data_IF_046370768862
#
_entry.id   IF_046370768862
#
_cell.length_a   1.000
_cell.length_b   1.000
_cell.length_c   1.000
_cell.angle_alpha   90.00
_cell.angle_beta   90.00
_cell.angle_gamma   90.00
#
_symmetry.space_group_name_H-M   'P 1'
#
loop_
_entity.id
_entity.type
_entity.pdbx_description
1 polymer ?
#
# COMPACT_ATOMS: atom_id res chain seq x y z
N UNK A 1 -13.85 16.88 20.33
CA UNK A 1 -14.17 15.49 19.57
C UNK A 1 -14.64 14.65 20.81
N UNK A 2 -16.06 13.59 20.41
CA UNK A 2 -17.07 12.73 20.89
C UNK A 2 -16.11 11.64 21.68
N UNK A 3 -15.69 11.89 22.30
CA UNK A 3 -14.97 10.69 22.90
C UNK A 3 -15.23 9.59 23.10
N UNK A 4 -16.25 8.86 22.32
CA UNK A 4 -16.61 7.78 21.73
C UNK A 4 -16.19 7.33 20.34
N UNK A 5 -16.30 8.58 19.29
CA UNK A 5 -15.89 8.63 17.55
C UNK A 5 -14.71 8.10 18.01
N UNK A 6 -13.76 7.08 17.16
CA UNK A 6 -12.84 6.97 16.51
C UNK A 6 -12.69 7.33 14.48
N UNK A 7 -11.42 7.66 14.66
CA UNK A 7 -11.46 8.08 13.28
C UNK A 7 -10.26 7.30 12.58
N UNK A 8 -10.98 6.57 11.68
CA UNK A 8 -9.69 6.20 10.17
C UNK A 8 -9.85 6.35 8.94
N UNK A 9 -8.38 6.84 8.70
CA UNK A 9 -7.69 7.37 7.49
C UNK A 9 -8.20 6.21 6.89
N UNK A 10 -8.93 6.71 5.63
CA UNK A 10 -8.17 6.35 4.10
C UNK A 10 -7.09 6.91 3.61
N UNK A 11 -6.05 5.81 3.41
CA UNK A 11 -4.73 6.26 2.37
C UNK A 11 -4.48 5.40 1.47
N UNK A 12 -4.12 5.82 0.41
CA UNK A 12 -4.47 5.66 -1.05
C UNK A 12 -2.21 5.40 -0.99
N UNK A 13 -1.24 4.53 -1.26
CA UNK A 13 0.30 4.87 -1.31
C UNK A 13 0.30 4.80 -2.91
N UNK A 14 -0.64 3.89 -3.37
CA UNK A 14 0.12 3.18 -4.71
C UNK A 14 -0.29 3.94 -6.00
N UNK A 15 -1.57 4.77 -5.60
CA UNK A 15 -1.31 5.62 -7.12
C UNK A 15 -1.83 7.35 -6.29
N UNK A 16 -2.25 8.15 -7.57
CA UNK A 16 -2.86 9.30 -7.22
C UNK A 16 -3.90 9.56 -8.18
N UNK A 17 -5.02 10.91 -8.00
CA UNK A 17 -5.49 10.99 -9.13
C UNK A 17 -4.78 11.73 -10.60
N UNK A 18 -4.37 11.60 -11.36
CA UNK A 18 -3.57 12.08 -12.85
C UNK A 18 -3.74 14.09 -13.15
N UNK A 19 -4.98 14.50 -11.94
CA UNK A 19 -5.15 15.51 -11.19
C UNK A 19 -4.49 16.16 -10.61
N UNK A 20 -3.38 15.20 -9.62
CA UNK A 20 -2.98 15.81 -8.64
C UNK A 20 -1.40 16.78 -9.09
N UNK A 21 -1.12 17.42 -8.28
CA UNK A 21 -0.01 18.31 -8.63
C UNK A 21 1.18 17.70 -8.54
N UNK A 22 1.53 16.41 -8.17
CA UNK A 22 3.02 15.77 -8.05
C UNK A 22 3.16 15.00 -9.32
N UNK A 23 1.73 14.65 -9.48
CA UNK A 23 1.87 14.21 -11.15
C UNK A 23 1.63 15.62 -12.35
N UNK A 24 1.22 16.91 -12.43
CA UNK A 24 1.24 17.45 -13.23
C UNK A 24 2.26 18.17 -13.14
N UNK A 25 3.22 18.41 -12.40
CA UNK A 25 4.72 18.62 -12.21
C UNK A 25 5.75 17.43 -11.26
N UNK A 26 5.97 16.77 -12.25
CA UNK A 26 6.76 15.79 -11.28
C UNK A 26 8.34 16.04 -10.88
N UNK A 27 8.06 15.77 -9.47
CA UNK A 27 9.66 16.45 -8.74
C UNK A 27 10.73 15.98 -9.49
N UNK A 28 10.85 14.13 -9.67
CA UNK A 28 11.34 14.07 -10.97
C UNK A 28 11.21 12.89 -11.95
N UNK A 29 11.65 12.73 -13.02
CA UNK A 29 10.64 11.48 -13.83
C UNK A 29 10.50 10.25 -13.54
N UNK A 30 11.29 9.38 -12.29
CA UNK A 30 10.87 8.58 -11.73
C UNK A 30 9.97 8.20 -10.26
N UNK A 31 9.43 9.67 -10.14
CA UNK A 31 8.57 9.59 -9.42
C UNK A 31 7.31 9.20 -9.20
N UNK A 32 7.32 8.72 -10.81
CA UNK A 32 6.09 8.03 -11.01
C UNK A 32 6.39 6.22 -11.84
N UNK A 33 5.58 5.24 -11.49
CA UNK A 33 6.27 3.93 -12.80
C UNK A 33 6.16 4.55 -13.67
N UNK A 34 6.67 3.76 -14.68
CA UNK A 34 7.20 4.11 -16.35
C UNK A 34 7.10 5.45 -16.72
N UNK A 35 7.99 5.96 -16.25
CA UNK A 35 8.24 7.60 -16.14
C UNK A 35 7.05 8.38 -16.37
N UNK A 36 6.03 8.09 -15.79
CA UNK A 36 4.57 8.94 -16.04
C UNK A 36 3.61 8.30 -16.91
N UNK A 37 4.49 7.18 -17.92
CA UNK A 37 3.66 6.97 -18.91
C UNK A 37 2.70 5.46 -18.77
N UNK A 38 1.39 5.75 -19.20
CA UNK A 38 0.30 5.13 -18.60
C UNK A 38 0.27 3.12 -19.28
N UNK A 39 0.98 2.20 -18.34
CA UNK A 39 1.04 0.95 -18.52
C UNK A 39 -0.06 0.38 -17.46
N UNK A 40 -1.14 -0.41 -18.28
CA UNK A 40 -2.22 -1.11 -17.37
C UNK A 40 -1.53 -2.30 -16.43
N UNK A 41 -1.71 -2.37 -15.12
CA UNK A 41 -1.60 -2.79 -14.02
C UNK A 41 -2.35 -4.37 -14.60
N UNK A 42 -1.72 -6.11 -14.70
CA UNK A 42 -2.12 -7.18 -14.84
C UNK A 42 -3.21 -7.46 -13.40
N UNK A 43 -3.49 -6.74 -12.76
CA UNK A 43 -4.02 -6.90 -11.07
C UNK A 43 -3.74 -8.33 -10.54
N UNK A 44 -2.43 -8.73 -10.99
CA UNK A 44 -2.62 -10.26 -10.31
C UNK A 44 -1.43 -10.31 -9.34
N UNK A 45 -1.72 -9.88 -7.82
CA UNK A 45 -0.91 -9.90 -7.19
C UNK A 45 -0.70 -10.68 -6.28
N UNK A 46 -1.46 -11.88 -6.66
CA UNK A 46 -0.23 -13.26 -6.21
C UNK A 46 0.96 -13.65 -6.91
N UNK A 47 1.22 -12.61 -8.24
CA UNK A 47 2.26 -13.11 -8.70
C UNK A 47 3.65 -12.76 -7.50
N UNK A 48 3.33 -11.83 -6.89
CA UNK A 48 4.13 -11.90 -5.59
C UNK A 48 4.79 -12.65 -4.83
N UNK A 49 4.15 -13.90 -4.40
CA UNK A 49 3.83 -15.19 -3.82
C UNK A 49 4.55 -16.40 -4.89
N UNK A 50 4.56 -16.09 -6.16
CA UNK A 50 4.69 -17.35 -6.83
C UNK A 50 6.54 -16.80 -6.75
N UNK A 51 7.07 -18.28 -6.47
CA UNK A 51 8.51 -18.37 -6.86
C UNK A 51 8.83 -18.72 -8.43
N UNK A 52 8.00 -18.90 -9.30
CA UNK A 52 8.02 -19.62 -10.69
C UNK A 52 7.34 -17.80 -11.56
N UNK A 53 6.67 -17.27 -11.24
CA UNK A 53 6.35 -16.09 -11.64
C UNK A 53 7.44 -15.19 -12.20
N UNK A 54 7.25 -14.97 -13.72
CA UNK A 54 8.45 -13.99 -14.09
C UNK A 54 8.57 -12.88 -13.89
N UNK A 55 9.71 -12.15 -13.90
CA UNK A 55 9.93 -10.26 -13.26
C UNK A 55 9.13 -9.24 -14.00
N UNK A 56 8.67 -10.25 -14.97
CA UNK A 56 7.60 -8.83 -15.88
C UNK A 56 6.54 -8.69 -15.48
N UNK A 57 5.96 -10.57 -14.82
CA UNK A 57 4.64 -10.22 -14.47
C UNK A 57 4.26 -9.68 -13.05
N UNK A 58 5.90 -10.01 -12.38
CA UNK A 58 5.48 -9.24 -11.05
C UNK A 58 5.54 -8.16 -11.00
N UNK A 59 6.10 -7.50 -11.54
CA UNK A 59 6.91 -6.26 -12.22
C UNK A 59 5.04 -5.25 -12.28
N UNK A 60 4.54 -6.23 -13.87
CA UNK A 60 2.86 -5.39 -14.00
C UNK A 60 2.46 -5.54 -12.91
N UNK A 61 2.36 -6.24 -12.37
CA UNK A 61 0.95 -6.59 -11.08
C UNK A 61 1.45 -5.25 -10.14
N UNK A 62 2.30 -4.94 -10.09
CA UNK A 62 3.55 -3.62 -8.66
C UNK A 62 3.65 -2.12 -9.39
N UNK A 63 3.80 -2.04 -10.44
CA UNK A 63 4.30 -0.65 -11.25
C UNK A 63 3.18 -0.14 -12.13
N UNK A 64 2.58 -1.49 -12.30
CA UNK A 64 1.42 -1.14 -13.57
C UNK A 64 -0.13 -0.26 -12.68
N UNK A 65 -0.48 0.80 -13.57
CA UNK A 65 -1.84 1.64 -13.56
C UNK A 65 -2.55 1.09 -13.18
N UNK A 66 -3.85 1.48 -12.51
CA UNK A 66 -5.17 1.36 -12.47
C UNK A 66 -5.95 1.36 -13.82
N UNK A 67 -5.89 2.53 -13.96
CA UNK A 67 -6.87 3.33 -15.45
C UNK A 67 -5.74 4.40 -15.64
N UNK A 68 -5.58 4.95 -16.52
CA UNK A 68 -5.29 6.37 -17.34
C UNK A 68 -4.92 7.16 -16.42
N UNK A 69 -6.78 7.29 -15.71
CA UNK A 69 -6.26 8.53 -14.83
C UNK A 69 -5.99 8.46 -13.27
N UNK A 70 -5.24 7.60 -13.25
CA UNK A 70 -4.39 6.87 -11.94
C UNK A 70 -3.18 6.19 -12.15
N UNK A 71 -2.47 7.52 -11.79
CA UNK A 71 -0.56 7.34 -11.99
C UNK A 71 -0.05 6.80 -10.73
N UNK A 72 0.96 5.64 -10.88
CA UNK A 72 1.17 4.69 -9.94
C UNK A 72 2.49 5.44 -9.54
N UNK A 73 2.41 5.50 -8.24
CA UNK A 73 3.74 6.09 -7.72
C UNK A 73 4.58 5.29 -7.31
N UNK A 74 6.00 5.97 -7.99
CA UNK A 74 7.46 4.59 -7.78
C UNK A 74 7.72 4.45 -5.89
N UNK A 75 7.13 3.65 -5.39
CA UNK A 75 7.79 3.57 -3.88
C UNK A 75 9.20 3.36 -3.95
N UNK A 76 9.89 2.61 -4.64
CA UNK A 76 11.22 2.53 -4.81
C UNK A 76 12.25 3.68 -5.22
N UNK A 77 11.53 4.72 -5.27
CA UNK A 77 12.19 6.30 -5.26
C UNK A 77 12.04 6.06 -4.06
N UNK A 78 13.54 6.92 -2.98
CA UNK A 78 13.30 7.14 -1.79
C UNK A 78 12.81 8.27 -0.88
N UNK A 79 12.43 9.29 -2.14
CA UNK A 79 11.87 10.78 -2.09
C UNK A 79 10.34 10.15 -2.20
N UNK A 80 9.65 9.89 -2.91
CA UNK A 80 8.43 9.13 -3.16
C UNK A 80 8.02 8.31 -1.41
N UNK A 81 9.32 7.29 -0.98
CA UNK A 81 9.01 6.38 0.13
C UNK A 81 8.67 7.51 1.34
N UNK A 82 9.70 8.73 1.59
CA UNK A 82 9.53 9.21 2.53
C UNK A 82 8.88 10.43 2.33
N UNK A 83 8.37 10.52 0.88
CA UNK A 83 7.17 12.12 1.26
C UNK A 83 5.49 10.97 1.62
N UNK A 84 5.45 10.19 1.19
CA UNK A 84 4.11 9.20 1.60
C UNK A 84 4.03 8.89 3.51
N UNK A 85 5.52 8.25 3.89
CA UNK A 85 5.79 8.10 5.15
C UNK A 85 5.31 8.91 6.18
N UNK A 86 6.23 10.59 5.94
CA UNK A 86 6.08 11.63 6.83
C UNK A 86 4.41 12.21 6.13
N UNK A 87 4.10 12.19 5.27
CA UNK A 87 2.67 12.59 5.17
C UNK A 87 2.01 11.76 6.01
N UNK A 88 1.62 10.50 6.07
CA UNK A 88 1.18 9.85 7.44
C UNK A 88 1.12 10.11 8.63
N UNK A 89 2.69 10.37 9.05
CA UNK A 89 2.80 10.83 10.34
C UNK A 89 2.50 12.27 10.73
N UNK A 90 2.55 12.98 9.51
CA UNK A 90 2.12 14.49 9.62
C UNK A 90 0.15 14.40 10.23
N UNK A 91 -0.77 13.54 9.34
CA UNK A 91 -2.10 13.10 9.51
C UNK A 91 -2.21 12.82 10.99
N UNK A 92 -1.11 11.68 11.63
CA UNK A 92 -1.65 10.84 12.58
C UNK A 92 -1.85 12.33 13.81
N UNK A 93 -0.56 12.91 13.75
CA UNK A 93 -0.45 14.25 14.62
C UNK A 93 -1.29 15.65 14.55
N UNK A 94 -1.89 15.70 13.13
CA UNK A 94 -2.55 16.58 12.81
C UNK A 94 -3.90 16.51 13.19
N UNK A 95 -4.77 15.67 12.22
CA UNK A 95 -6.37 15.08 12.76
C UNK A 95 -6.46 14.19 13.92
N UNK A 96 -5.26 13.87 14.79
CA UNK A 96 -5.50 13.14 15.59
C UNK A 96 -5.98 11.62 15.39
N UNK A 97 -5.95 11.72 13.97
CA UNK A 97 -6.51 10.13 13.47
C UNK A 97 -6.60 8.59 14.22
N UNK A 98 -6.85 7.48 14.29
CA UNK A 98 -7.37 6.47 15.30
C UNK A 98 -6.40 5.34 14.81
N UNK A 99 -6.92 5.37 13.45
CA UNK A 99 -6.34 3.96 12.30
C UNK A 99 -5.91 4.48 10.91
N UNK A 100 -5.52 3.58 10.52
CA UNK A 100 -5.63 4.00 8.30
C UNK A 100 -5.79 2.59 8.42
N UNK A 101 -7.11 2.88 6.83
CA UNK A 101 -7.17 2.05 6.11
C UNK A 101 -5.81 2.04 5.17
N UNK A 102 -5.55 1.24 4.64
CA UNK A 102 -4.29 1.55 3.75
C UNK A 102 -5.12 0.38 2.53
N UNK A 103 -5.40 1.81 1.42
CA UNK A 103 -6.21 1.23 0.00
C UNK A 103 -5.25 0.69 -0.53
N UNK A 104 -5.93 -0.37 -1.41
CA UNK A 104 -4.75 -1.74 -2.19
C UNK A 104 -3.14 -2.00 -1.87
N UNK A 105 -3.28 -2.13 -0.82
CA UNK A 105 -2.38 -2.42 -0.12
C UNK A 105 -1.16 -3.81 -0.95
N UNK A 106 -2.21 -4.49 -1.68
CA UNK A 106 -1.29 -5.38 -2.20
C UNK A 106 -0.32 -4.94 -3.69
N UNK A 107 -0.89 -3.60 -3.81
CA UNK A 107 -0.45 -3.02 -5.01
C UNK A 107 1.19 -2.32 -5.33
N UNK A 108 1.09 -2.11 -4.07
CA UNK A 108 2.10 -1.17 -3.80
C UNK A 108 3.76 -2.01 -3.45
N UNK A 109 4.61 -1.35 -3.29
CA UNK A 109 5.79 -2.50 -3.75
C UNK A 109 6.20 -2.42 -2.09
N UNK A 110 6.09 -4.03 -2.10
CA UNK A 110 6.21 -4.62 -0.67
C UNK A 110 7.16 -4.19 1.15
N UNK A 111 8.16 -3.73 0.11
CA UNK A 111 9.41 -3.69 1.01
C UNK A 111 9.25 -2.12 1.87
N UNK A 112 8.78 -1.00 0.71
CA UNK A 112 7.96 0.21 1.00
C UNK A 112 7.30 0.13 2.08
N UNK A 113 5.91 -0.13 1.47
CA UNK A 113 4.95 -0.94 2.74
C UNK A 113 5.37 -1.27 4.10
N UNK A 114 6.41 -2.59 4.41
CA UNK A 114 7.15 -2.78 5.34
C UNK A 114 7.77 -1.38 6.22
N UNK A 115 8.49 -1.07 5.51
CA UNK A 115 9.08 -0.10 6.16
C UNK A 115 8.14 1.01 6.53
N UNK A 116 7.15 1.61 6.03
CA UNK A 116 6.09 2.31 6.51
C UNK A 116 5.01 1.93 7.81
N UNK A 117 5.00 0.24 7.73
CA UNK A 117 3.96 -0.42 8.49
C UNK A 117 4.73 -0.02 9.77
N UNK A 118 6.24 -0.39 9.77
CA UNK A 118 7.48 -0.22 10.87
C UNK A 118 7.59 0.89 11.25
N UNK A 119 7.87 2.82 10.49
CA UNK A 119 8.03 3.52 10.59
C UNK A 119 6.62 3.91 11.56
N UNK A 120 5.69 3.44 11.62
CA UNK A 120 4.46 4.04 12.48
C UNK A 120 3.83 3.72 13.55
N UNK A 121 4.35 1.99 13.47
CA UNK A 121 4.32 1.47 14.83
C UNK A 121 5.05 1.54 15.42
N UNK A 122 6.71 1.76 15.20
CA UNK A 122 7.52 2.58 15.66
C UNK A 122 7.06 3.70 17.21
N UNK A 123 6.93 4.96 15.88
CA UNK A 123 6.63 5.35 16.50
C UNK A 123 5.16 5.86 17.47
N UNK A 124 3.85 4.97 16.85
CA UNK A 124 3.07 5.14 17.81
C UNK A 124 2.17 3.57 18.17
N UNK A 125 3.19 2.78 19.31
CA UNK A 125 2.92 1.24 19.08
C UNK A 125 1.15 0.76 19.38
N UNK A 126 0.32 1.92 19.67
CA UNK A 126 -0.68 0.95 19.84
C UNK A 126 -1.35 1.67 18.22
N UNK A 127 -1.08 2.43 17.63
CA UNK A 127 -1.86 2.09 16.12
C UNK A 127 -2.38 1.33 15.40
N UNK A 128 -3.45 1.30 14.98
CA UNK A 128 -3.45 0.31 13.90
C UNK A 128 -3.81 0.69 12.50
N UNK A 129 -3.44 -0.31 11.49
CA UNK A 129 -3.12 -0.03 10.55
C UNK A 129 -4.12 -1.30 10.05
N UNK A 130 -5.02 -1.30 9.09
CA UNK A 130 -5.10 -2.70 8.48
C UNK A 130 -5.35 -2.14 6.69
N UNK A 131 -4.87 -3.19 5.94
CA UNK A 131 -4.21 -3.35 4.94
C UNK A 131 -5.97 -3.80 3.97
N UNK A 132 -6.18 -3.30 2.81
CA UNK A 132 -6.97 -3.63 2.06
C UNK A 132 -6.44 -4.91 1.09
N UNK A 133 -6.56 -5.71 1.09
CA UNK A 133 -5.94 -6.81 0.58
C UNK A 133 -6.73 -7.66 -0.26
N UNK A 134 -7.73 -7.27 -1.05
CA UNK A 134 -8.53 -7.63 -1.80
C UNK A 134 -8.08 -9.19 -2.64
N UNK A 135 -8.39 -10.59 -2.04
CA UNK A 135 -8.34 -11.50 -2.48
C UNK A 135 -9.25 -13.06 -2.32
N UNK A 136 -9.69 -13.93 -2.54
CA UNK A 136 -10.94 -14.73 -2.20
C UNK A 136 -10.19 -15.83 -1.64
N UNK A 137 -8.90 -15.59 -0.86
CA UNK A 137 -8.29 -16.50 0.00
C UNK A 137 -7.86 -16.28 1.52
N UNK A 138 -8.03 -16.44 2.45
CA UNK A 138 -7.26 -16.33 3.61
C UNK A 138 -6.09 -16.64 3.94
N UNK A 139 -5.53 -17.83 2.94
CA UNK A 139 -4.60 -17.93 2.71
C UNK A 139 -3.17 -16.99 2.13
N UNK A 140 -4.15 -16.81 1.12
CA UNK A 140 -3.42 -15.48 0.16
C UNK A 140 -3.06 -13.77 0.72
N UNK A 141 -4.61 -13.54 1.54
CA UNK A 141 -4.22 -12.68 2.37
C UNK A 141 -3.54 -12.13 3.53
N UNK A 142 -2.88 -13.49 4.03
CA UNK A 142 -1.99 -13.62 5.40
C UNK A 142 -0.90 -13.24 4.81
N UNK A 143 -0.30 -13.24 3.27
CA UNK A 143 0.95 -12.80 2.98
C UNK A 143 1.58 -11.73 3.24
N UNK A 144 0.18 -10.69 3.42
CA UNK A 144 0.76 -9.15 3.67
C UNK A 144 0.21 -8.87 5.30
N UNK A 145 0.10 -9.98 6.29
CA UNK A 145 0.37 -9.92 7.33
C UNK A 145 1.40 -10.11 7.95
N UNK A 146 1.76 -9.17 9.20
CA UNK A 146 2.97 -9.12 9.71
C UNK A 146 3.21 -10.80 10.74
N UNK A 147 4.67 -11.08 10.92
CA UNK A 147 4.97 -12.58 11.19
C UNK A 147 4.16 -13.61 10.11
N UNK A 148 3.81 -13.16 9.14
CA UNK A 148 3.20 -14.27 7.86
C UNK A 148 4.58 -15.03 7.61
N UNK A 149 4.48 -16.41 7.56
CA UNK A 149 5.24 -17.75 7.36
C UNK A 149 5.40 -17.61 6.01
N UNK A 150 4.08 -17.37 5.18
CA UNK A 150 4.16 -17.00 3.44
C UNK A 150 5.42 -16.19 2.93
N UNK A 151 5.63 -15.17 3.57
CA UNK A 151 6.00 -14.07 3.45
C UNK A 151 7.72 -14.38 3.83
N UNK A 152 8.09 -15.44 4.85
CA UNK A 152 9.28 -15.44 5.25
C UNK A 152 10.16 -15.39 4.27
N UNK A 153 11.56 -14.91 4.41
CA UNK A 153 12.20 -14.40 5.41
C UNK A 153 11.69 -12.45 5.12
N UNK A 154 10.71 -12.42 4.44
CA UNK A 154 10.24 -11.01 4.64
C UNK A 154 9.17 -10.57 5.69
N UNK A 155 9.10 -9.86 6.25
CA UNK A 155 8.09 -8.98 7.04
C UNK A 155 7.61 -7.59 7.13
N UNK A 156 5.93 -7.63 6.53
CA UNK A 156 5.51 -6.47 6.18
C UNK A 156 5.26 -5.63 7.19
N UNK A 157 4.88 -6.02 8.17
CA UNK A 157 4.93 -5.33 9.91
C UNK A 157 3.02 -4.69 10.13
N UNK A 158 2.39 -4.88 8.56
CA UNK A 158 1.18 -4.75 8.73
C UNK A 158 0.40 -5.59 9.97
N UNK A 159 -0.47 -4.90 10.70
CA UNK A 159 -0.99 -5.61 11.85
C UNK A 159 -2.29 -6.30 11.93
N UNK A 160 -3.21 -5.80 10.66
CA UNK A 160 -4.35 -6.54 10.40
C UNK A 160 -4.39 -6.04 8.84
N UNK A 161 -5.21 -6.87 8.36
CA UNK A 161 -5.90 -7.47 6.86
C UNK A 161 -7.23 -7.32 6.87
N UNK A 162 -7.56 -6.76 6.10
CA UNK A 162 -9.27 -7.15 5.48
C UNK A 162 -9.78 -8.45 4.75
N UNK A 163 -10.34 -8.75 5.82
CA UNK A 163 -11.03 -10.29 5.64
C UNK A 163 -11.99 -10.75 4.60
N UNK A 164 -11.58 -10.13 3.25
CA UNK A 164 -12.67 -10.90 2.37
C UNK A 164 -13.53 -11.99 1.85
N UNK A 165 -12.74 -12.98 2.11
CA UNK A 165 -13.24 -14.31 2.05
C UNK A 165 -14.61 -13.97 2.90
N UNK A 166 -14.54 -13.69 4.05
CA UNK A 166 -15.39 -13.51 5.02
C UNK A 166 -16.89 -12.74 4.28
N UNK A 167 -16.44 -11.74 4.04
CA UNK A 167 -17.44 -10.89 3.37
C UNK A 167 -18.04 -11.09 2.12
N UNK A 168 -17.32 -12.16 1.55
CA UNK A 168 -18.11 -12.83 0.36
C UNK A 168 -19.01 -14.43 0.25
N UNK A 169 -18.71 -14.41 2.00
CA UNK A 169 -19.60 -15.64 2.52
C UNK A 169 -20.93 -15.55 3.02
N UNK A 170 -21.30 -14.17 3.11
CA UNK A 170 -22.33 -13.34 4.09
C UNK A 170 -23.48 -12.95 3.31
#
# INVERSE_FOLDING_TARGET
GDVYKRQVMDMIFNHCGSNNYLFKDMPAKDWFNFEGNYMQTSFKTATQMDPYTSDYDKKLAIDGWFTLTMPDFNQRNRHVATYLIQSSIWWIEYAGINGIRQDTHPYADFEMMAHWCKAVNDEYPSFNIVGETWLGSNVLISYWQKDSKLAYPKNSYLPTVMDFPLMEEI
#
